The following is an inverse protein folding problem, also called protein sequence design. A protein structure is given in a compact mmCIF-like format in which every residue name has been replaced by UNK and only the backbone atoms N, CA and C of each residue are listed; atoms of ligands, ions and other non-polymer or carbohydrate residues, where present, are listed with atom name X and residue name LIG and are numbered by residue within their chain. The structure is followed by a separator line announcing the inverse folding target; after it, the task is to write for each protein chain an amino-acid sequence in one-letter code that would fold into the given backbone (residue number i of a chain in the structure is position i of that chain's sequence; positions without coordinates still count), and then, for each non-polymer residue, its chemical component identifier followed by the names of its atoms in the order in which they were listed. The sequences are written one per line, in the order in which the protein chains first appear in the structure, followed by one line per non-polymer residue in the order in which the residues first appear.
data_IF_975103315930
#
_entry.id   IF_975103315930
#
_cell.length_a   1.000
_cell.length_b   1.000
_cell.length_c   1.000
_cell.angle_alpha   90.00
_cell.angle_beta   90.00
_cell.angle_gamma   90.00
#
_symmetry.space_group_name_H-M   'P 1'
#
loop_
_entity.id
_entity.type
_entity.pdbx_description
1 polymer ?
#
# COMPACT_ATOMS: atom_id res chain seq x y z
N UNK A 1 -11.04 -3.71 8.67
CA UNK A 1 -9.96 -3.24 9.21
C UNK A 1 -10.69 -1.49 8.59
N UNK A 2 -10.16 -0.61 9.27
CA UNK A 2 -10.68 0.30 8.99
C UNK A 2 -9.59 1.01 8.35
N UNK A 3 -9.57 2.24 7.42
CA UNK A 3 -8.41 3.02 6.49
C UNK A 3 -8.43 4.02 7.43
N UNK A 4 -6.88 4.28 6.92
CA UNK A 4 -6.61 5.90 7.33
C UNK A 4 -6.45 6.81 6.29
N UNK A 5 -7.18 7.29 6.34
CA UNK A 5 -7.65 8.21 4.81
C UNK A 5 -8.08 9.15 5.23
N UNK A 6 -7.80 10.36 4.03
CA UNK A 6 -8.26 11.77 3.79
C UNK A 6 -8.42 12.21 2.73
N UNK A 7 -8.94 13.38 2.49
CA UNK A 7 -8.65 14.05 0.60
C UNK A 7 -6.87 14.72 1.11
N UNK A 8 -6.68 14.50 -0.03
CA UNK A 8 -5.48 15.53 -0.74
C UNK A 8 -4.36 14.89 -0.08
N UNK A 9 -4.33 13.89 0.07
CA UNK A 9 -2.76 12.45 0.57
C UNK A 9 -1.17 13.30 -0.30
N UNK A 10 -0.94 13.20 -0.28
CA UNK A 10 0.54 13.10 -1.36
C UNK A 10 0.42 11.23 -1.58
N UNK A 11 0.37 10.58 -0.66
CA UNK A 11 0.25 9.20 -0.73
C UNK A 11 -0.91 8.25 0.20
N UNK A 12 -1.07 7.67 -0.90
CA UNK A 12 -2.27 6.36 0.24
C UNK A 12 -1.54 5.04 -0.42
N UNK A 13 -0.96 4.58 0.65
CA UNK A 13 -0.15 3.22 0.66
C UNK A 13 -1.53 2.35 0.87
N UNK A 14 -1.41 1.54 -0.35
CA UNK A 14 -2.76 0.16 -0.49
C UNK A 14 -1.96 -1.45 -0.40
N UNK A 15 -2.36 -1.71 0.56
CA UNK A 15 -2.10 -3.66 0.84
C UNK A 15 -2.74 -4.29 -0.10
N UNK A 16 -2.39 -5.36 0.15
CA UNK A 16 -3.29 -6.89 -0.61
C UNK A 16 -4.93 -6.69 0.48
N UNK A 17 -5.11 -7.29 1.35
CA UNK A 17 -5.65 -7.51 2.77
C UNK A 17 -4.72 -7.52 3.81
N UNK A 18 -5.65 -7.50 5.14
CA UNK A 18 -5.42 -7.80 6.39
C UNK A 18 -4.88 -8.82 6.59
N UNK A 19 -3.52 -9.27 7.26
CA UNK A 19 -3.43 -10.88 7.93
C UNK A 19 -4.45 -10.57 9.11
N UNK A 20 -5.06 -12.09 9.35
CA UNK A 20 -5.87 -12.13 10.93
C UNK A 20 -5.38 -11.79 11.93
N UNK A 21 -3.95 -11.22 12.34
CA UNK A 21 -3.34 -10.53 13.47
C UNK A 21 -3.30 -9.05 13.26
N UNK A 22 -3.34 -8.26 11.81
CA UNK A 22 -3.78 -6.95 12.07
C UNK A 22 -4.94 -6.98 12.46
N UNK A 23 -5.86 -7.65 11.49
CA UNK A 23 -7.08 -7.50 11.67
C UNK A 23 -7.82 -7.40 13.25
N UNK A 24 -7.12 -8.59 13.91
CA UNK A 24 -7.48 -8.65 15.31
C UNK A 24 -7.17 -7.36 16.36
N UNK A 25 -5.56 -6.62 16.02
CA UNK A 25 -5.15 -5.78 16.92
C UNK A 25 -5.87 -4.40 16.07
N UNK A 26 -6.69 -4.27 14.78
CA UNK A 26 -7.02 -3.59 14.12
C UNK A 26 -5.58 -2.57 13.36
N UNK A 27 -4.83 -2.86 13.24
CA UNK A 27 -3.65 -2.08 13.17
C UNK A 27 -3.02 -2.10 11.36
N UNK A 28 -2.77 -1.27 10.24
CA UNK A 28 -2.32 -2.19 9.54
C UNK A 28 -1.03 -2.58 9.66
N UNK A 29 -0.57 -4.00 8.92
CA UNK A 29 0.78 -3.98 8.84
C UNK A 29 1.58 -4.61 10.18
N UNK A 30 0.88 -5.06 11.11
CA UNK A 30 0.99 -4.74 12.52
C UNK A 30 1.47 -6.68 12.59
N UNK A 31 1.59 -7.58 11.86
CA UNK A 31 1.72 -8.89 11.85
C UNK A 31 3.63 -9.46 12.17
N UNK A 32 4.46 -9.23 13.53
CA UNK A 32 5.44 -9.62 13.19
C UNK A 32 6.19 -10.17 12.14
N UNK A 33 7.40 -9.14 11.95
CA UNK A 33 8.28 -9.68 10.89
C UNK A 33 7.74 -9.26 9.28
N UNK A 34 6.48 -8.19 9.42
CA UNK A 34 6.16 -7.57 8.10
C UNK A 34 6.56 -6.25 8.22
N UNK A 35 7.53 -5.65 7.17
CA UNK A 35 8.81 -4.51 6.95
C UNK A 35 7.88 -3.41 6.45
N UNK A 36 6.89 -3.21 6.40
CA UNK A 36 6.19 -1.98 6.00
C UNK A 36 6.42 -1.06 6.75
N UNK A 37 6.34 -1.00 7.98
CA UNK A 37 6.97 0.60 8.81
C UNK A 37 8.27 0.51 8.71
N UNK A 38 9.69 -0.57 8.91
CA UNK A 38 10.65 -0.53 8.40
C UNK A 38 10.99 0.28 7.47
N UNK A 39 10.69 0.18 6.41
CA UNK A 39 10.38 0.52 5.00
C UNK A 39 10.09 1.97 5.16
N UNK A 40 9.12 2.08 5.56
CA UNK A 40 8.83 3.58 5.86
C UNK A 40 9.39 3.93 5.98
N UNK A 41 10.18 4.10 7.05
CA UNK A 41 11.20 5.04 8.26
C UNK A 41 12.30 4.55 7.32
N UNK A 42 13.18 3.80 6.50
CA UNK A 42 14.46 3.69 6.20
C UNK A 42 14.33 4.20 4.77
N UNK A 43 13.25 4.32 4.48
CA UNK A 43 13.17 5.35 2.86
C UNK A 43 12.64 7.02 2.80
N UNK A 44 12.45 7.38 4.30
CA UNK A 44 12.21 8.59 5.07
C UNK A 44 11.23 9.22 4.61
N UNK A 45 10.33 8.55 4.70
CA UNK A 45 8.74 8.95 4.94
C UNK A 45 8.41 9.20 6.09
N UNK A 46 8.89 8.66 7.02
CA UNK A 46 8.76 9.41 8.29
C UNK A 46 10.45 9.55 9.22
N UNK A 47 10.27 10.53 9.97
CA UNK A 47 11.72 10.88 10.92
C UNK A 47 12.07 9.78 11.92
N UNK A 48 11.04 8.71 12.32
CA UNK A 48 11.53 8.30 13.55
C UNK A 48 10.15 6.52 12.75
N UNK A 49 11.04 5.52 13.39
CA UNK A 49 10.01 3.92 13.20
C UNK A 49 8.89 4.15 13.60
N UNK A 50 7.62 4.37 13.45
CA UNK A 50 6.23 3.84 13.70
C UNK A 50 5.73 2.65 13.98
N UNK A 51 5.90 2.63 15.10
CA UNK A 51 4.48 1.38 15.40
C UNK A 51 3.03 1.03 14.91
N UNK A 52 2.56 0.02 14.63
CA UNK A 52 1.36 0.18 14.02
C UNK A 52 0.07 0.78 14.73
N UNK A 53 -0.18 1.04 16.14
CA UNK A 53 -1.06 1.39 16.68
C UNK A 53 -0.73 3.09 16.28
N UNK A 54 0.51 3.42 15.46
CA UNK A 54 0.52 4.92 15.67
C UNK A 54 0.02 5.36 14.12
N UNK A 55 -0.37 4.45 13.51
CA UNK A 55 -0.73 4.65 11.72
C UNK A 55 -1.93 6.15 11.95
N UNK A 56 -2.06 6.50 12.71
CA UNK A 56 -3.28 8.21 12.38
C UNK A 56 -2.06 8.84 12.26
N UNK A 57 -1.01 9.00 13.07
CA UNK A 57 0.37 9.97 12.74
C UNK A 57 0.89 10.17 10.92
N UNK A 58 0.18 9.43 10.77
CA UNK A 58 0.85 9.18 9.04
C UNK A 58 -0.52 10.17 8.28
N UNK A 59 -1.41 10.71 9.08
CA UNK A 59 -2.60 11.46 8.20
C UNK A 59 -1.74 13.09 8.47
N UNK A 60 -1.03 13.17 9.36
CA UNK A 60 -0.16 14.33 9.60
C UNK A 60 1.22 15.08 8.68
N UNK A 61 1.04 13.69 8.13
CA UNK A 61 2.31 13.48 6.80
C UNK A 61 1.92 13.56 5.94
N UNK A 62 0.69 13.79 5.53
CA UNK A 62 -0.59 14.01 4.33
C UNK A 62 0.09 12.16 3.55
N UNK A 63 0.50 11.40 4.58
CA UNK A 63 -0.10 9.85 3.90
C UNK A 63 -1.40 9.11 4.63
N UNK A 64 -1.73 7.77 4.03
CA UNK A 64 -3.06 7.46 4.76
C UNK A 64 -2.43 5.42 3.95
N UNK A 65 -3.44 4.37 4.41
CA UNK A 65 -3.35 3.17 4.51
C UNK A 65 -4.68 2.79 4.07
N UNK A 66 -4.94 2.18 3.34
CA UNK A 66 -6.02 0.89 2.64
C UNK A 66 -5.26 -0.27 2.21
N UNK A 67 -6.53 -0.92 2.11
CA UNK A 67 -6.13 -2.88 1.04
C UNK A 67 -6.68 -2.38 0.05
N UNK A 68 -6.44 -3.54 -1.31
CA UNK A 68 -7.30 -3.90 -2.27
C UNK A 68 -8.68 -4.51 -1.75
N UNK A 69 -8.19 -5.45 -1.06
CA UNK A 69 -9.12 -6.51 -0.35
C UNK A 69 -9.63 -6.24 1.32
N UNK A 70 -10.82 -5.78 1.84
CA UNK A 70 -11.16 -5.42 2.90
C UNK A 70 -11.41 -6.22 3.98
N UNK A 71 -11.85 -7.92 3.46
CA UNK A 71 -12.12 -8.66 4.37
C UNK A 71 -10.70 -9.38 4.76
N UNK A 72 -10.52 -9.69 6.22
CA UNK A 72 -9.17 -10.31 6.42
C UNK A 72 -9.36 -11.70 6.26
N UNK A 73 -8.08 -12.37 5.38
CA UNK A 73 -7.88 -14.14 4.81
C UNK A 73 -7.64 -15.20 6.27
N UNK A 74 -8.63 -15.65 6.20
CA UNK A 74 -7.79 -16.82 7.25
C UNK A 74 -6.64 -17.55 6.79
N UNK A 75 -6.68 -18.12 5.55
CA UNK A 75 -5.45 -18.63 4.27
C UNK A 75 -5.18 -17.12 3.82
N UNK A 76 -3.79 -17.36 3.64
CA UNK A 76 -3.41 -16.58 2.82
C UNK A 76 -3.73 -16.90 0.77
N UNK A 77 -4.23 -18.29 0.86
CA UNK A 77 -3.94 -18.16 -0.79
C UNK A 77 -6.04 -18.68 -0.85
N UNK A 78 -6.99 -17.68 -0.22
CA UNK A 78 -8.33 -17.83 -0.27
C UNK A 78 -9.02 -16.56 -1.03
N UNK A 79 -8.11 -15.58 -1.78
CA UNK A 79 -8.25 -14.57 -2.21
C UNK A 79 -8.69 -14.96 -3.62
N UNK A 80 -9.76 -15.16 -4.24
CA UNK A 80 -9.86 -14.94 -6.05
C UNK A 80 -9.94 -14.25 -6.96
N UNK A 81 -9.25 -14.69 -8.31
CA UNK A 81 -9.85 -13.33 -8.76
C UNK A 81 -11.02 -12.27 -9.11
N UNK A 82 -12.17 -12.98 -8.47
CA UNK A 82 -13.24 -11.98 -8.40
C UNK A 82 -12.99 -11.16 -7.30
N UNK A 83 -12.48 -11.71 -6.41
CA UNK A 83 -12.25 -10.43 -4.67
C UNK A 83 -11.95 -9.13 -5.29
N UNK A 84 -10.22 -9.99 -5.93
CA UNK A 84 -9.46 -8.66 -6.31
C UNK A 84 -10.19 -7.55 -7.50
N UNK A 85 -10.88 -8.08 -8.57
CA UNK A 85 -11.55 -7.47 -9.45
C UNK A 85 -12.91 -6.61 -8.39
N UNK A 86 -13.45 -6.86 -7.70
CA UNK A 86 -14.10 -6.12 -6.93
C UNK A 86 -13.43 -5.24 -6.06
N UNK A 87 -12.27 -5.75 -4.96
CA UNK A 87 -11.09 -5.04 -4.47
C UNK A 87 -10.98 -3.55 -5.18
N UNK A 88 -10.22 -3.79 -6.31
CA UNK A 88 -10.00 -2.86 -7.53
C UNK A 88 -11.14 -1.96 -7.93
N UNK A 89 -12.46 -2.08 -8.23
CA UNK A 89 -13.46 -1.48 -8.01
C UNK A 89 -13.84 0.05 -7.09
N UNK A 90 -13.88 -1.20 -5.84
CA UNK A 90 -13.75 -0.20 -4.32
C UNK A 90 -12.69 0.69 -4.15
N UNK A 91 -11.33 0.82 -4.42
CA UNK A 91 -10.16 1.42 -4.56
C UNK A 91 -9.91 2.35 -5.54
N UNK A 92 -10.64 2.30 -6.95
CA UNK A 92 -10.82 2.94 -7.75
C UNK A 92 -11.93 4.29 -7.17
N UNK A 93 -12.83 3.60 -6.65
CA UNK A 93 -13.68 4.52 -5.78
C UNK A 93 -13.45 5.30 -4.50
N UNK A 94 -12.19 4.89 -3.79
CA UNK A 94 -11.88 5.37 -3.07
C UNK A 94 -10.81 6.55 -3.34
N UNK A 95 -9.91 6.11 -4.41
CA UNK A 95 -9.24 7.24 -4.89
C UNK A 95 -9.89 8.26 -5.63
N UNK A 96 -11.15 8.19 -6.60
CA UNK A 96 -12.01 9.28 -7.01
C UNK A 96 -12.23 10.03 -5.95
N UNK A 97 -12.65 9.74 -5.07
CA UNK A 97 -12.92 10.50 -3.90
C UNK A 97 -12.11 11.28 -2.77
N UNK A 98 -10.86 10.51 -2.22
CA UNK A 98 -10.31 11.11 -1.71
C UNK A 98 -8.83 11.96 -2.29
N UNK A 99 -8.33 11.68 -3.74
CA UNK A 99 -8.11 12.41 -4.85
C UNK A 99 -6.21 12.40 -4.28
N UNK A 100 -5.80 11.18 -3.42
CA UNK A 100 -4.49 11.04 -3.67
C UNK A 100 -3.49 11.79 -4.77
N UNK A 101 -2.20 12.15 -4.18
CA UNK A 101 -1.60 12.16 -4.88
C UNK A 101 -0.44 11.29 -6.12
N UNK A 102 -0.45 10.01 -5.24
CA UNK A 102 -0.17 8.89 -5.72
C UNK A 102 -0.80 7.92 -4.95
N UNK A 103 -1.58 6.80 -5.34
CA UNK A 103 -1.84 5.60 -4.89
C UNK A 103 -0.25 4.53 -5.05
N UNK A 104 0.03 4.13 -4.21
CA UNK A 104 1.22 2.61 -4.01
C UNK A 104 0.66 1.37 -3.42
N UNK A 105 0.69 0.46 -4.46
CA UNK A 105 0.27 -0.80 -4.60
C UNK A 105 1.24 -1.73 -4.06
N UNK A 106 0.98 -2.40 -2.64
CA UNK A 106 2.70 -3.22 -1.99
C UNK A 106 2.07 -4.55 -2.67
N UNK A 107 2.01 -4.90 -4.00
CA UNK A 107 2.19 -5.96 -4.28
C UNK A 107 1.51 -6.23 -5.28
N UNK A 108 2.72 -6.43 -6.80
CA UNK A 108 2.43 -6.35 -8.22
C UNK A 108 1.15 -7.67 -8.15
N UNK A 109 1.08 -8.62 -8.05
CA UNK A 109 -0.08 -9.78 -8.71
C UNK A 109 -1.36 -9.25 -7.58
N UNK A 110 -1.11 -8.05 -6.90
CA UNK A 110 -2.73 -8.07 -6.66
C UNK A 110 -2.85 -6.57 -7.27
N UNK A 111 -1.96 -5.63 -7.99
CA UNK A 111 -2.34 -4.84 -9.06
C UNK A 111 -2.87 -5.01 -10.25
N UNK A 112 -1.83 -6.73 -10.30
CA UNK A 112 -2.43 -7.03 -12.20
C UNK A 112 -3.71 -7.43 -12.40
N UNK A 113 -4.21 -8.23 -11.20
CA UNK A 113 -5.37 -8.92 -11.11
C UNK A 113 -6.64 -7.81 -10.95
N UNK A 114 -6.51 -6.93 -9.71
CA UNK A 114 -7.23 -5.92 -9.44
C UNK A 114 -7.75 -5.38 -10.89
N UNK A 115 -6.80 -5.08 -11.33
CA UNK A 115 -6.63 -4.01 -12.49
C UNK A 115 -6.70 -4.43 -13.85
N UNK A 116 -6.31 -5.80 -14.17
CA UNK A 116 -6.22 -6.25 -15.20
C UNK A 116 -4.94 -6.03 -16.22
N UNK A 117 -4.10 -5.68 -15.53
CA UNK A 117 -2.62 -5.48 -15.89
C UNK A 117 -1.55 -6.55 -16.29
N UNK A 118 -1.76 -7.74 -16.67
CA UNK A 118 -0.71 -9.06 -16.55
C UNK A 118 0.61 -8.25 -16.99
N UNK A 119 0.65 -7.51 -17.32
CA UNK A 119 2.39 -7.11 -17.84
C UNK A 119 2.94 -6.00 -17.17
N UNK A 120 2.12 -4.93 -16.05
CA UNK A 120 2.94 -4.17 -15.17
C UNK A 120 3.76 -4.49 -14.71
N UNK A 121 4.91 -3.52 -14.53
CA UNK A 121 5.84 -3.67 -13.48
C UNK A 121 6.27 -3.02 -12.42
N UNK A 122 6.98 -2.86 -11.70
CA UNK A 122 7.46 -2.54 -10.19
C UNK A 122 7.96 -1.18 -10.69
N UNK A 123 7.23 -0.43 -9.84
CA UNK A 123 7.73 1.29 -10.16
C UNK A 123 6.68 2.21 -10.53
N UNK A 124 6.62 3.02 -11.13
CA UNK A 124 5.62 4.01 -11.64
C UNK A 124 4.91 3.52 -12.87
N UNK A 125 3.59 3.25 -12.66
CA UNK A 125 2.66 3.20 -13.72
C UNK A 125 2.88 3.97 -15.30
N UNK A 126 2.55 3.93 -16.15
CA UNK A 126 2.37 4.56 -17.10
C UNK A 126 0.74 5.43 -16.96
N UNK A 127 -0.13 4.48 -16.91
CA UNK A 127 -1.70 4.69 -16.58
C UNK A 127 -1.77 6.03 -15.26
N UNK A 128 -3.00 6.18 -14.68
CA UNK A 128 -3.49 6.70 -14.40
C UNK A 128 -4.73 6.33 -13.96
N UNK A 129 -4.91 6.57 -12.37
CA UNK A 129 -5.98 6.00 -11.72
C UNK A 129 -7.11 7.79 -11.54
N UNK A 130 -7.87 7.94 -12.00
CA UNK A 130 -7.84 9.14 -12.20
C UNK A 130 -7.29 10.32 -12.68
N UNK A 131 -6.79 11.49 -11.58
CA UNK A 131 -5.75 12.17 -11.73
C UNK A 131 -4.56 11.54 -10.92
N UNK A 132 -4.78 10.36 -10.22
CA UNK A 132 -3.89 9.58 -9.25
C UNK A 132 -3.18 9.18 -9.99
N UNK A 133 -1.72 9.13 -9.48
CA UNK A 133 -0.68 8.54 -10.30
C UNK A 133 -0.10 7.09 -9.51
N UNK A 134 -0.29 6.00 -10.04
CA UNK A 134 -0.20 4.60 -10.02
C UNK A 134 1.16 4.54 -9.36
N UNK A 135 2.09 3.42 -8.19
CA UNK A 135 3.12 2.86 -7.88
C UNK A 135 3.07 2.01 -7.12
N UNK A 136 3.43 0.86 -8.21
CA UNK A 136 3.37 -0.68 -7.65
C UNK A 136 4.95 -0.41 -6.99
N UNK A 137 4.85 -1.19 -6.08
CA UNK A 137 5.98 -1.74 -4.98
C UNK A 137 5.83 -3.07 -4.77
N UNK A 138 7.05 -3.74 -4.38
CA UNK A 138 6.86 -5.50 -3.66
C UNK A 138 6.13 -5.39 -2.40
N UNK A 139 5.62 -6.64 -2.19
CA UNK A 139 4.80 -6.69 -1.24
C UNK A 139 5.65 -6.99 0.56
N UNK A 140 5.35 -5.81 1.48
CA UNK A 140 6.66 -6.00 2.46
C UNK A 140 6.62 -7.20 3.60
N UNK A 141 5.65 -8.07 3.44
CA UNK A 141 5.23 -9.03 3.84
C UNK A 141 6.75 -10.02 4.16
N UNK A 142 6.76 -10.74 5.59
CA UNK A 142 8.15 -11.68 5.90
C UNK A 142 8.20 -12.16 5.19
N UNK A 143 7.15 -12.95 4.86
CA UNK A 143 7.27 -14.33 3.72
C UNK A 143 7.54 -13.98 2.26
N UNK A 144 7.43 -12.91 2.42
CA UNK A 144 8.41 -12.17 0.54
C UNK A 144 9.57 -12.26 0.30
N UNK A 145 10.44 -13.27 0.37
CA UNK A 145 11.79 -14.17 0.33
C UNK A 145 12.41 -13.22 -0.53
N UNK A 146 11.94 -13.29 -1.89
CA UNK A 146 12.38 -11.94 -2.94
C UNK A 146 12.81 -10.80 -3.06
N UNK A 147 12.73 -9.87 -1.80
CA UNK A 147 12.86 -8.18 -1.31
C UNK A 147 13.83 -8.29 -0.01
N UNK A 148 15.40 -8.00 -0.20
CA UNK A 148 15.47 -7.67 1.40
C UNK A 148 15.05 -6.74 2.01
N UNK A 149 15.21 -5.90 2.72
CA UNK A 149 14.94 -4.99 3.80
C UNK A 149 15.11 -3.88 2.92
N UNK A 150 16.64 -3.33 2.58
CA UNK A 150 17.78 -2.86 1.67
C UNK A 150 17.08 -2.23 0.48
N UNK A 151 15.83 -3.47 -0.41
CA UNK A 151 16.02 -2.99 -1.67
C UNK A 151 14.55 -2.24 -1.22
N UNK A 152 13.61 -3.21 -0.39
CA UNK A 152 12.53 -2.43 -0.13
C UNK A 152 12.42 -0.91 0.25
N UNK A 153 13.34 -0.54 1.11
CA UNK A 153 13.90 1.01 1.44
C UNK A 153 13.86 1.61 -0.10
N UNK A 154 14.99 1.26 -0.50
CA UNK A 154 15.58 1.91 -1.78
C UNK A 154 14.30 1.62 -2.61
N UNK A 155 12.84 0.94 -2.52
CA UNK A 155 11.92 1.24 -4.17
C UNK A 155 11.32 2.05 -3.05
N UNK A 156 11.04 2.35 -1.89
CA UNK A 156 9.82 3.43 -1.10
C UNK A 156 10.62 4.87 -1.17
N UNK A 157 11.95 4.92 -1.10
CA UNK A 157 12.59 6.24 -1.11
C UNK A 157 12.68 6.71 -2.89
N UNK A 158 12.28 5.79 -4.22
CA UNK A 158 12.42 6.42 -5.16
C UNK A 158 10.57 6.54 -5.06
N UNK A 159 9.76 6.15 -4.83
CA UNK A 159 8.69 6.91 -4.81
C UNK A 159 8.75 8.25 -3.94
N UNK A 160 9.43 8.22 -2.40
CA UNK A 160 9.40 9.56 -1.83
C UNK A 160 9.92 10.70 -3.00
N UNK A 161 11.18 10.27 -3.61
CA UNK A 161 11.48 11.34 -4.42
C UNK A 161 10.92 11.57 -5.22
N UNK A 162 10.10 10.97 -5.85
CA UNK A 162 9.39 11.27 -6.80
C UNK A 162 8.18 12.40 -5.94
N UNK A 163 7.45 11.85 -5.31
CA UNK A 163 6.21 12.71 -4.67
C UNK A 163 7.04 13.85 -4.02
N UNK A 164 8.00 14.39 -3.64
CA UNK A 164 9.16 15.36 -3.83
C UNK A 164 9.24 16.56 -4.93
N UNK A 165 9.31 16.01 -5.57
CA UNK A 165 9.84 16.43 -7.19
C UNK A 165 8.75 16.69 -7.62
N UNK A 166 7.22 16.51 -7.51
CA UNK A 166 6.20 17.13 -8.08
C UNK A 166 4.85 17.84 -7.17
N UNK A 167 5.60 18.33 -5.90
CA UNK A 167 4.90 19.10 -4.91
C UNK A 167 5.22 20.70 -5.77
#
# INVERSE_FOLDING_TARGET
MQDVIAPGLKVLFCGINPSVYSAVVRHHFARPGNRFWPALYASGFTDRLLAPHEQGELLVRGYGITNVVEEASVAADSLTARDYAEGGRKLDAKVRRYQPRYLAVLGIGAWRTAFGKPKALLGLQPELLADTRVWVLPNPSGLNAHYRPADLARMFRELRLAVEAGG
#
